data_IF_542209011774
#
_entry.id   IF_542209011774
#
_cell.length_a   1.000
_cell.length_b   1.000
_cell.length_c   1.000
_cell.angle_alpha   90.00
_cell.angle_beta   90.00
_cell.angle_gamma   90.00
#
_symmetry.space_group_name_H-M   'P 1'
#
loop_
_entity.id
_entity.type
_entity.pdbx_description
1 polymer ?
#
# COMPACT_ATOMS: atom_id res chain seq x y z
N UNK A 1 -6.16 -0.38 -7.07
CA UNK A 1 -6.03 0.76 -6.73
C UNK A 1 -7.55 1.67 -6.48
N UNK A 2 -8.00 1.36 -5.46
CA UNK A 2 -9.32 2.96 -5.87
C UNK A 2 -8.84 3.84 -6.07
N UNK A 3 -9.52 4.61 -7.18
CA UNK A 3 -9.02 6.17 -7.11
C UNK A 3 -10.11 6.96 -7.64
N UNK A 4 -11.22 7.84 -6.63
CA UNK A 4 -12.43 8.32 -6.74
C UNK A 4 -12.19 8.99 -8.04
N UNK A 5 -13.34 8.71 -8.59
CA UNK A 5 -13.83 9.70 -10.00
C UNK A 5 -13.77 11.28 -9.01
N UNK A 6 -13.29 12.07 -10.26
CA UNK A 6 -13.31 13.46 -10.57
C UNK A 6 -14.63 14.08 -9.90
N UNK A 7 -15.07 14.92 -9.62
CA UNK A 7 -16.16 15.27 -8.95
C UNK A 7 -16.98 16.35 -10.07
N UNK A 8 -15.45 17.43 -10.58
CA UNK A 8 -16.29 18.27 -12.33
C UNK A 8 -15.70 17.52 -13.24
N UNK A 9 -15.85 16.10 -13.12
CA UNK A 9 -15.55 15.01 -14.01
C UNK A 9 -17.09 15.32 -14.14
N UNK A 10 -17.62 15.49 -15.48
CA UNK A 10 -18.53 15.03 -16.10
C UNK A 10 -19.05 13.53 -16.46
N UNK A 11 -19.75 13.23 -17.45
CA UNK A 11 -19.45 11.88 -18.07
C UNK A 11 -18.38 11.28 -18.61
N UNK A 12 -17.27 11.87 -18.38
CA UNK A 12 -16.08 11.51 -19.00
C UNK A 12 -14.88 10.92 -17.47
N UNK A 13 -15.37 10.33 -16.35
CA UNK A 13 -15.13 9.56 -15.26
C UNK A 13 -14.42 8.22 -15.78
N UNK A 14 -13.29 8.13 -15.31
CA UNK A 14 -12.62 6.88 -15.31
C UNK A 14 -13.61 5.65 -13.98
N UNK A 15 -13.66 4.57 -14.57
CA UNK A 15 -14.09 3.97 -13.53
C UNK A 15 -12.88 3.53 -12.82
N UNK A 16 -13.58 3.35 -11.10
CA UNK A 16 -12.57 3.57 -9.95
C UNK A 16 -11.73 2.76 -9.59
N UNK A 17 -12.21 1.29 -10.05
CA UNK A 17 -11.05 0.13 -9.53
C UNK A 17 -11.12 -0.20 -11.17
N UNK A 18 -10.80 0.23 -11.91
CA UNK A 18 -10.07 -0.21 -13.25
C UNK A 18 -8.51 -0.61 -13.54
N UNK A 19 -8.15 -1.56 -14.48
CA UNK A 19 -6.90 -2.07 -14.28
C UNK A 19 -6.14 -1.49 -14.93
N UNK A 20 -4.97 -0.95 -14.43
CA UNK A 20 -3.89 -0.05 -14.61
C UNK A 20 -2.63 -1.01 -14.62
N UNK A 21 -2.57 -0.91 -16.11
CA UNK A 21 -1.03 -1.07 -16.70
C UNK A 21 0.09 -0.29 -16.28
N UNK A 22 1.06 -1.13 -15.50
CA UNK A 22 2.56 -0.65 -15.10
C UNK A 22 3.31 -0.30 -16.11
N UNK A 23 3.94 0.65 -16.16
CA UNK A 23 5.68 0.69 -17.24
C UNK A 23 6.65 0.43 -16.75
N UNK A 24 7.21 -0.89 -16.66
CA UNK A 24 8.20 -1.22 -16.37
C UNK A 24 9.12 -1.78 -17.32
N UNK A 25 10.49 -1.71 -17.53
CA UNK A 25 11.47 -2.69 -18.45
C UNK A 25 11.11 -4.10 -18.30
N UNK A 26 11.01 -4.43 -19.49
CA UNK A 26 11.19 -5.96 -20.10
C UNK A 26 11.83 -7.16 -19.53
N UNK A 27 12.90 -6.69 -18.48
CA UNK A 27 13.92 -7.55 -17.67
C UNK A 27 13.38 -7.36 -16.00
N UNK A 28 12.78 -6.31 -15.95
CA UNK A 28 12.08 -6.10 -14.36
C UNK A 28 10.48 -6.87 -14.43
N UNK A 29 9.78 -6.50 -15.92
CA UNK A 29 8.33 -7.70 -15.71
C UNK A 29 9.19 -8.92 -15.42
N UNK A 30 10.11 -9.67 -16.23
CA UNK A 30 10.39 -11.04 -15.83
C UNK A 30 11.04 -11.59 -14.76
N UNK A 31 11.85 -10.37 -14.05
CA UNK A 31 12.29 -10.68 -12.92
C UNK A 31 11.19 -10.99 -11.50
N UNK A 32 10.03 -9.47 -11.98
CA UNK A 32 9.20 -10.10 -10.36
C UNK A 32 8.30 -10.80 -11.27
N UNK A 33 7.74 -11.06 -12.02
CA UNK A 33 7.04 -12.22 -12.38
C UNK A 33 7.33 -13.59 -11.90
N UNK A 34 8.90 -14.16 -11.65
CA UNK A 34 9.25 -15.07 -11.42
C UNK A 34 9.50 -15.29 -10.21
N UNK A 35 9.77 -14.32 -9.00
CA UNK A 35 9.55 -14.07 -7.65
C UNK A 35 8.22 -13.80 -7.08
N UNK A 36 7.27 -13.68 -8.08
CA UNK A 36 6.14 -13.28 -7.83
C UNK A 36 5.04 -15.24 -7.48
N UNK A 37 5.79 -15.65 -8.92
CA UNK A 37 5.69 -17.36 -8.96
C UNK A 37 6.01 -18.08 -7.38
N UNK A 38 6.80 -17.53 -7.08
CA UNK A 38 7.38 -18.50 -5.72
C UNK A 38 6.14 -18.27 -4.61
N UNK A 39 6.34 -19.24 -3.98
CA UNK A 39 4.84 -19.44 -2.96
C UNK A 39 5.26 -18.26 -2.04
N UNK A 40 4.79 -17.64 -1.78
CA UNK A 40 4.19 -16.55 -0.64
C UNK A 40 4.57 -15.36 -0.53
N UNK A 41 5.33 -14.92 -1.47
CA UNK A 41 5.48 -13.60 -2.30
C UNK A 41 4.44 -12.83 -2.88
N UNK A 42 4.27 -11.51 -2.61
CA UNK A 42 3.42 -10.32 -2.95
C UNK A 42 3.74 -9.52 -3.39
N UNK A 43 3.43 -8.79 -4.58
CA UNK A 43 3.90 -7.46 -4.88
C UNK A 43 2.84 -6.29 -4.31
N UNK A 44 3.22 -5.38 -3.37
CA UNK A 44 2.66 -4.48 -3.28
C UNK A 44 3.08 -3.05 -3.53
N UNK A 45 2.33 -2.10 -3.53
CA UNK A 45 2.64 -0.31 -3.69
C UNK A 45 2.74 0.02 -2.31
N UNK A 46 4.08 0.64 -2.13
CA UNK A 46 3.65 1.19 -0.62
C UNK A 46 3.74 2.48 -1.10
N UNK A 47 3.57 3.56 -1.98
CA UNK A 47 3.72 5.01 -2.52
C UNK A 47 3.31 5.61 -3.86
N UNK A 48 2.63 6.06 -3.70
CA UNK A 48 2.12 6.97 -5.36
C UNK A 48 2.48 8.66 -5.02
N UNK A 49 3.23 9.19 -5.89
CA UNK A 49 3.79 10.08 -6.20
C UNK A 49 4.02 10.42 -7.20
N UNK A 50 4.16 12.22 -7.30
CA UNK A 50 4.03 12.84 -9.13
C UNK A 50 5.21 12.83 -8.92
N UNK A 51 5.87 12.25 -10.34
CA UNK A 51 7.58 13.10 -10.62
C UNK A 51 7.20 13.87 -11.18
N UNK A 52 8.32 15.12 -11.26
CA UNK A 52 8.58 16.64 -12.02
C UNK A 52 6.66 17.10 -12.45
N UNK A 53 5.63 16.74 -11.35
CA UNK A 53 4.39 17.29 -11.44
C UNK A 53 3.90 16.80 -12.64
N UNK A 54 4.61 15.76 -13.54
CA UNK A 54 3.78 14.99 -14.62
C UNK A 54 3.39 13.83 -14.88
N UNK A 55 4.21 13.00 -14.27
CA UNK A 55 3.67 11.33 -14.24
C UNK A 55 3.51 10.95 -12.82
N UNK A 56 2.04 10.40 -12.51
CA UNK A 56 1.93 9.28 -11.05
C UNK A 56 3.09 8.47 -11.11
N UNK A 57 4.03 8.02 -10.17
CA UNK A 57 4.64 6.92 -10.00
C UNK A 57 4.04 5.79 -9.08
N UNK A 58 5.02 4.70 -9.30
CA UNK A 58 3.57 3.60 -7.97
C UNK A 58 5.35 2.82 -7.70
N UNK A 59 5.77 3.40 -6.22
CA UNK A 59 6.86 2.54 -5.96
C UNK A 59 6.08 1.20 -5.38
N UNK A 60 6.92 0.27 -5.54
CA UNK A 60 6.48 -1.41 -5.57
C UNK A 60 7.55 -1.89 -4.37
N UNK A 61 6.70 -2.71 -3.51
CA UNK A 61 8.06 -3.72 -3.17
C UNK A 61 7.62 -5.22 -2.93
N UNK A 62 8.31 -6.58 -2.97
CA UNK A 62 8.31 -7.48 -2.78
C UNK A 62 8.22 -7.99 -1.17
N UNK A 63 7.07 -8.49 -1.08
CA UNK A 63 6.85 -8.80 0.59
C UNK A 63 6.52 -10.03 0.49
N UNK A 64 6.75 -10.57 2.08
CA UNK A 64 6.27 -11.84 2.54
C UNK A 64 5.12 -11.35 3.30
N UNK A 65 3.78 -12.35 3.61
CA UNK A 65 2.45 -11.95 4.28
C UNK A 65 2.96 -12.77 5.29
N UNK A 66 3.01 -11.94 6.91
CA UNK A 66 3.24 -12.89 7.93
C UNK A 66 2.53 -13.92 8.63
N UNK A 67 2.75 -14.30 9.18
CA UNK A 67 2.15 -15.67 9.63
C UNK A 67 0.73 -15.29 10.77
N UNK A 68 0.04 -16.35 11.01
CA UNK A 68 -1.35 -16.04 11.92
C UNK A 68 -0.42 -15.68 12.74
N UNK A 69 0.21 -16.22 13.78
CA UNK A 69 0.85 -16.25 14.85
C UNK A 69 1.51 -14.60 14.93
N UNK A 70 2.82 -14.24 14.35
CA UNK A 70 2.97 -12.95 14.19
C UNK A 70 2.06 -11.95 13.98
N UNK A 71 1.06 -12.11 13.79
CA UNK A 71 -0.35 -10.95 13.35
C UNK A 71 -0.26 -10.85 14.97
N UNK A 72 -0.78 -12.24 15.30
CA UNK A 72 -1.43 -11.89 17.06
C UNK A 72 -0.41 -10.63 18.13
N UNK A 73 0.67 -11.40 17.78
CA UNK A 73 1.60 -10.66 18.55
C UNK A 73 1.84 -8.88 18.15
N UNK A 74 1.73 -9.12 16.97
CA UNK A 74 2.16 -7.63 15.86
C UNK A 74 0.36 -6.40 16.43
N UNK A 75 -0.21 -7.49 16.32
CA UNK A 75 -1.83 -6.51 16.92
C UNK A 75 -1.72 -5.88 18.42
N UNK A 76 -1.20 -7.23 19.57
CA UNK A 76 -0.98 -6.67 21.14
C UNK A 76 -0.43 -5.94 20.88
N UNK A 77 0.94 -5.56 20.71
CA UNK A 77 2.28 -4.76 20.74
C UNK A 77 1.29 -3.19 20.41
N UNK A 78 0.98 -3.56 19.17
CA UNK A 78 0.32 -2.39 18.97
C UNK A 78 -1.16 -1.47 19.31
N UNK A 79 -1.64 -3.02 20.39
CA UNK A 79 -2.90 -2.11 21.17
C UNK A 79 -2.56 -1.24 22.50
N UNK A 80 -0.92 -2.24 22.51
CA UNK A 80 -0.82 -1.90 24.43
C UNK A 80 0.21 -0.44 23.92
N UNK A 81 0.87 0.10 22.64
CA UNK A 81 1.38 0.77 22.56
C UNK A 81 0.03 2.19 22.01
N UNK A 82 -1.00 1.61 21.70
CA UNK A 82 -1.67 2.92 22.10
C UNK A 82 -2.31 3.21 23.28
N UNK A 83 -2.96 2.25 24.14
CA UNK A 83 -3.53 2.90 25.30
C UNK A 83 -2.37 3.07 25.93
N UNK A 84 -1.22 3.03 26.13
CA UNK A 84 -0.05 3.79 26.29
C UNK A 84 -0.15 5.24 25.61
N UNK A 85 -0.09 5.63 24.91
CA UNK A 85 -0.34 6.48 24.05
C UNK A 85 -1.80 7.20 24.79
N UNK A 86 -2.68 6.69 25.03
CA UNK A 86 -4.11 7.25 25.53
C UNK A 86 -3.66 7.73 27.18
N UNK A 87 -3.17 6.88 27.43
CA UNK A 87 -2.98 7.37 28.77
C UNK A 87 -1.77 8.80 29.18
N UNK A 88 -0.75 8.91 28.76
CA UNK A 88 0.09 9.78 28.43
C UNK A 88 -0.96 11.42 28.02
N UNK A 89 -1.40 11.06 26.92
CA UNK A 89 -2.51 12.25 26.28
C UNK A 89 -3.39 12.53 27.20
N UNK A 90 -3.83 11.44 28.56
CA UNK A 90 -4.79 11.99 29.15
C UNK A 90 -4.13 12.62 31.03
N UNK A 91 -3.03 12.46 30.89
CA UNK A 91 -1.90 12.70 32.34
C UNK A 91 -1.45 14.09 31.88
N UNK A 92 -1.30 14.53 30.49
CA UNK A 92 -0.65 15.97 29.76
C UNK A 92 -2.23 16.75 30.12
N UNK A 93 -3.07 16.44 30.78
CA UNK A 93 -4.19 17.41 30.42
C UNK A 93 -4.96 18.00 31.83
N UNK A 94 -4.44 17.26 32.82
CA UNK A 94 -4.91 17.23 34.18
C UNK A 94 -3.72 17.94 34.79
#
# INVERSE_FOLDING_TARGET
VHISPYEKGSYYNHEPLRDRKLLMKHHEILRLFSKVREKGLTLVPLSVYLKEGKRAKVELALVKGKLLHDKRDSLAERDAKRDIERAVRRSDRD
#
